data_IF_803988623628
#
_entry.id   IF_803988623628
#
_cell.length_a   1.000
_cell.length_b   1.000
_cell.length_c   1.000
_cell.angle_alpha   90.00
_cell.angle_beta   90.00
_cell.angle_gamma   90.00
#
_symmetry.space_group_name_H-M   'P 1'
#
loop_
_entity.id
_entity.type
_entity.pdbx_description
1 polymer ?
#
# COMPACT_ATOMS: atom_id res chain seq x y z
N UNK A 1 23.34 22.63 9.01
CA UNK A 1 23.48 22.31 7.44
C UNK A 1 22.15 21.90 6.91
N UNK A 2 21.55 21.26 5.82
CA UNK A 2 20.57 21.42 5.19
C UNK A 2 19.84 20.03 6.14
N UNK A 3 20.81 19.11 6.28
CA UNK A 3 20.59 18.03 6.97
C UNK A 3 19.99 18.20 8.41
N UNK A 4 20.32 19.35 8.88
CA UNK A 4 20.17 19.36 10.55
C UNK A 4 18.56 20.29 11.00
N UNK A 5 18.43 20.65 9.35
CA UNK A 5 16.74 21.35 9.39
C UNK A 5 15.88 20.01 9.11
N UNK A 6 16.31 19.26 8.34
CA UNK A 6 15.39 18.08 8.32
C UNK A 6 15.59 17.19 9.34
N UNK A 7 16.40 17.07 10.01
CA UNK A 7 16.26 16.62 11.33
C UNK A 7 15.47 17.27 12.75
N UNK A 8 15.71 18.49 12.43
CA UNK A 8 14.73 19.50 13.39
C UNK A 8 12.64 19.32 13.14
N UNK A 9 13.28 19.05 12.03
CA UNK A 9 11.33 18.62 11.48
C UNK A 9 10.52 17.55 11.29
N UNK A 10 11.54 16.72 11.41
CA UNK A 10 11.37 15.16 12.07
C UNK A 10 11.47 14.86 13.51
N UNK A 11 11.91 15.89 14.43
CA UNK A 11 11.65 15.87 15.99
C UNK A 11 10.56 17.20 16.72
N UNK A 12 10.68 18.01 15.72
CA UNK A 12 9.34 19.12 16.09
C UNK A 12 7.96 19.13 15.69
N UNK A 13 7.59 18.03 14.80
CA UNK A 13 6.49 17.75 14.38
C UNK A 13 6.11 16.03 14.42
N UNK A 14 4.69 15.65 15.18
CA UNK A 14 4.54 14.45 15.74
C UNK A 14 3.68 14.28 14.27
N UNK A 15 4.14 14.22 13.08
CA UNK A 15 3.48 13.12 12.39
C UNK A 15 3.33 11.89 12.20
N UNK A 16 2.44 11.47 11.72
CA UNK A 16 1.59 10.03 11.76
C UNK A 16 2.85 9.18 10.68
N UNK A 17 3.93 9.66 9.87
CA UNK A 17 4.98 9.38 9.04
C UNK A 17 6.42 9.73 9.76
N UNK A 18 6.74 10.12 10.55
CA UNK A 18 8.20 10.03 11.65
C UNK A 18 7.62 8.53 12.32
N UNK A 19 9.03 8.17 12.01
CA UNK A 19 9.34 6.80 12.72
C UNK A 19 9.17 6.71 14.23
N UNK A 20 9.08 8.17 15.03
CA UNK A 20 9.72 7.92 16.50
C UNK A 20 7.93 8.03 17.35
N UNK A 21 7.03 8.01 15.72
CA UNK A 21 5.65 8.25 16.54
C UNK A 21 5.03 6.58 16.24
N UNK A 22 4.27 5.64 17.42
CA UNK A 22 3.56 4.86 17.02
C UNK A 22 2.23 5.28 17.66
N UNK A 23 1.08 5.32 16.10
CA UNK A 23 -0.25 5.71 16.64
C UNK A 23 -1.04 4.55 17.34
N UNK A 24 -2.17 4.81 18.46
CA UNK A 24 -2.22 4.13 19.15
C UNK A 24 -3.23 3.22 18.22
N UNK A 25 -3.85 3.69 17.00
CA UNK A 25 -4.52 2.93 16.04
C UNK A 25 -3.66 3.66 14.79
N UNK A 26 -3.77 2.26 13.81
CA UNK A 26 -3.24 2.74 12.79
C UNK A 26 -4.14 2.56 11.74
N UNK A 27 -3.74 3.82 10.74
CA UNK A 27 -4.78 3.66 9.59
C UNK A 27 -5.27 2.14 8.61
N UNK A 28 -6.41 1.87 8.83
CA UNK A 28 -6.61 0.48 7.94
C UNK A 28 -7.16 -0.04 9.43
N UNK A 29 -6.75 0.27 10.57
CA UNK A 29 -6.90 -1.04 11.51
C UNK A 29 -8.54 -1.55 12.02
N UNK A 30 -8.58 -2.59 11.58
CA UNK A 30 -10.20 -3.22 12.30
C UNK A 30 -9.87 -4.65 12.83
N UNK A 31 -10.75 -4.42 14.01
CA UNK A 31 -10.49 -5.87 14.76
C UNK A 31 -11.33 -6.66 14.29
N UNK A 32 -11.37 -7.93 13.61
CA UNK A 32 -12.53 -9.24 13.41
C UNK A 32 -12.76 -10.37 14.45
N UNK A 33 -13.39 -10.58 14.70
CA UNK A 33 -14.23 -11.62 15.44
C UNK A 33 -13.53 -13.41 14.82
N UNK A 34 -13.00 -13.01 13.31
CA UNK A 34 -12.01 -14.21 12.87
C UNK A 34 -10.87 -13.52 12.87
N UNK A 35 -9.78 -14.83 12.10
CA UNK A 35 -8.41 -14.56 11.35
C UNK A 35 -8.26 -14.89 10.24
N UNK A 36 -7.98 -14.12 9.53
CA UNK A 36 -7.51 -14.31 8.36
C UNK A 36 -6.59 -14.48 8.16
N UNK A 37 -6.01 -15.17 6.81
CA UNK A 37 -4.88 -15.38 6.59
C UNK A 37 -4.55 -15.33 4.87
N UNK A 38 -3.16 -14.23 4.32
CA UNK A 38 -3.17 -14.08 3.19
C UNK A 38 -2.53 -15.39 2.37
N UNK A 39 -2.48 -15.95 2.04
CA UNK A 39 -1.91 -17.25 1.36
C UNK A 39 -1.30 -17.09 0.51
N UNK A 40 -1.75 -16.31 -0.66
CA UNK A 40 -0.81 -15.89 -1.80
C UNK A 40 -1.38 -14.49 -2.47
N UNK A 41 -0.32 -13.76 -3.07
CA UNK A 41 0.11 -12.97 -3.58
C UNK A 41 0.51 -13.25 -5.16
N UNK A 42 -0.55 -12.96 -6.20
CA UNK A 42 0.14 -13.01 -7.52
C UNK A 42 -0.09 -12.28 -8.57
N UNK A 43 0.73 -12.09 -9.63
CA UNK A 43 0.19 -10.77 -10.76
C UNK A 43 -1.58 -11.87 -11.46
N UNK A 44 -2.52 -11.14 -11.73
CA UNK A 44 -3.41 -11.58 -12.12
C UNK A 44 -2.92 -11.53 -13.73
N UNK A 45 -3.36 -13.20 -14.58
CA UNK A 45 -3.20 -12.91 -15.67
C UNK A 45 -4.41 -12.54 -16.72
N UNK A 46 -3.68 -11.61 -17.77
CA UNK A 46 -4.89 -11.15 -18.42
C UNK A 46 -4.77 -9.15 -18.51
N UNK A 47 -4.01 -8.80 -17.59
CA UNK A 47 -4.02 -7.44 -17.37
C UNK A 47 -3.82 -7.11 -18.56
N UNK A 48 -4.80 -5.90 -18.50
CA UNK A 48 -4.90 -4.83 -19.82
C UNK A 48 -4.13 -3.23 -19.20
N UNK A 49 -3.77 -3.14 -17.54
CA UNK A 49 -3.48 -2.07 -17.23
C UNK A 49 -2.00 -2.12 -16.11
N UNK A 50 -0.96 -1.43 -16.04
CA UNK A 50 0.22 -1.02 -15.96
C UNK A 50 0.73 -2.02 -14.70
N UNK A 51 -0.14 -2.66 -14.21
CA UNK A 51 0.08 -3.84 -12.89
C UNK A 51 -1.46 -3.93 -12.26
N UNK A 52 -1.59 -5.65 -12.45
CA UNK A 52 -2.71 -6.31 -11.59
C UNK A 52 -2.58 -7.50 -10.60
N UNK A 53 -3.15 -7.64 -9.47
CA UNK A 53 -2.50 -8.36 -8.69
C UNK A 53 -4.16 -9.02 -8.33
N UNK A 54 -3.52 -10.81 -7.53
CA UNK A 54 -4.77 -11.05 -7.08
C UNK A 54 -4.06 -11.97 -5.96
N UNK A 55 -4.92 -11.29 -4.39
CA UNK A 55 -4.36 -11.77 -3.43
C UNK A 55 -5.43 -12.93 -2.86
N UNK A 56 -5.31 -14.01 -2.63
CA UNK A 56 -5.76 -14.74 -2.33
C UNK A 56 -6.02 -15.06 -0.31
N UNK A 57 -7.20 -15.09 0.01
CA UNK A 57 -7.40 -14.58 1.56
C UNK A 57 -8.49 -15.74 2.04
N UNK A 58 -7.45 -16.77 3.08
CA UNK A 58 -8.53 -17.51 3.49
C UNK A 58 -9.12 -17.35 5.49
N UNK A 59 -9.87 -17.70 5.79
CA UNK A 59 -10.61 -17.64 7.37
C UNK A 59 -10.40 -18.70 7.73
N UNK A 60 -9.31 -18.54 8.62
CA UNK A 60 -8.45 -19.28 9.23
C UNK A 60 -8.74 -19.36 11.09
N UNK A 61 -10.02 -18.01 11.49
CA UNK A 61 -10.58 -18.53 12.50
C UNK A 61 -11.77 -19.16 13.03
N UNK A 62 -12.52 -19.40 13.68
CA UNK A 62 -13.96 -20.05 14.23
C UNK A 62 -15.05 -19.61 13.85
N UNK A 63 -15.14 -18.72 13.38
CA UNK A 63 -16.60 -17.75 13.04
C UNK A 63 -16.27 -17.12 11.47
N UNK A 64 -17.65 -17.27 11.00
CA UNK A 64 -17.96 -16.56 9.43
C UNK A 64 -17.48 -14.95 9.81
N UNK A 65 -17.05 -14.30 8.64
CA UNK A 65 -16.19 -13.31 8.75
C UNK A 65 -15.99 -12.71 7.42
N UNK A 66 -16.41 -10.96 7.22
CA UNK A 66 -15.16 -10.34 5.92
C UNK A 66 -13.74 -9.86 6.49
N UNK A 67 -13.34 -9.85 5.28
CA UNK A 67 -11.95 -9.07 5.35
C UNK A 67 -11.54 -7.75 4.82
N UNK A 68 -11.38 -6.67 5.06
CA UNK A 68 -10.64 -5.95 3.90
C UNK A 68 -9.15 -5.52 3.72
N UNK A 69 -8.69 -6.30 2.09
CA UNK A 69 -7.68 -6.49 1.96
C UNK A 69 -7.16 -4.93 1.94
N UNK A 70 -6.05 -4.49 1.91
CA UNK A 70 -5.45 -3.01 2.03
C UNK A 70 -4.20 -3.51 0.56
N UNK A 71 -4.05 -2.32 -0.03
CA UNK A 71 -2.69 -2.57 -1.03
C UNK A 71 -2.11 -1.24 -1.06
N UNK A 72 -1.22 -0.99 -0.52
CA UNK A 72 -0.04 -0.22 -0.44
C UNK A 72 0.93 0.45 -1.51
N UNK A 73 1.60 0.96 -1.66
CA UNK A 73 2.14 1.38 -2.85
C UNK A 73 3.49 2.23 -2.52
N UNK A 74 4.67 1.59 -2.83
CA UNK A 74 5.85 2.39 -1.81
C UNK A 74 6.66 2.46 -3.08
N UNK A 75 7.30 4.28 -3.74
CA UNK A 75 7.89 4.22 -4.53
C UNK A 75 9.65 4.52 -4.33
N UNK A 76 10.35 3.70 -5.55
CA UNK A 76 11.91 3.90 -4.39
C UNK A 76 12.31 5.89 -4.75
N UNK A 77 11.81 5.87 -6.18
CA UNK A 77 12.66 7.58 -6.40
C UNK A 77 11.60 8.69 -5.55
N UNK A 78 10.38 8.16 -4.78
CA UNK A 78 9.72 8.68 -3.94
C UNK A 78 10.70 9.49 -2.88
N UNK A 79 11.65 10.02 -2.76
CA UNK A 79 12.31 10.71 -1.54
C UNK A 79 11.18 11.35 -0.73
N UNK A 80 11.09 11.00 0.30
CA UNK A 80 10.42 11.95 1.44
C UNK A 80 8.57 11.47 0.95
N UNK A 81 8.37 10.71 0.12
CA UNK A 81 6.77 10.41 -0.25
C UNK A 81 6.79 8.91 0.68
N UNK A 82 5.40 9.22 1.49
CA UNK A 82 5.29 7.81 2.39
C UNK A 82 4.65 6.78 1.61
N UNK A 83 4.39 5.52 1.75
CA UNK A 83 3.74 4.54 1.28
C UNK A 83 1.94 4.90 1.59
N UNK A 84 1.52 4.90 0.13
CA UNK A 84 0.14 5.36 -0.03
C UNK A 84 -0.81 4.11 -0.11
N UNK A 85 -1.97 4.03 0.07
CA UNK A 85 -3.00 3.48 -0.30
C UNK A 85 -3.75 3.46 -1.22
N UNK A 86 -3.50 2.59 -2.37
CA UNK A 86 -3.90 2.78 -3.56
C UNK A 86 -4.81 1.46 -4.01
N UNK A 87 -5.20 0.08 -3.10
CA UNK A 87 -5.97 -0.75 -3.50
C UNK A 87 -6.73 -0.95 -2.12
N UNK A 88 -7.83 -0.97 -2.04
CA UNK A 88 -8.65 -1.44 -0.99
C UNK A 88 -9.64 -2.82 -1.66
N UNK A 89 -10.14 -3.65 -0.70
CA UNK A 89 -11.62 -4.64 -1.57
C UNK A 89 -11.84 -5.30 -0.22
N UNK A 90 -13.16 -5.55 -0.32
CA UNK A 90 -14.08 -6.42 0.94
C UNK A 90 -13.69 -7.84 0.46
N UNK A 91 -13.67 -8.76 1.01
CA UNK A 91 -13.98 -9.84 0.40
C UNK A 91 -15.58 -10.76 0.64
N UNK A 92 -15.90 -11.23 -0.05
CA UNK A 92 -17.15 -11.92 0.29
C UNK A 92 -17.12 -12.37 2.42
N UNK A 93 -18.63 -12.65 2.75
CA UNK A 93 -18.65 -13.23 3.46
C UNK A 93 -17.70 -14.76 3.75
N UNK A 94 -16.96 -14.87 4.51
CA UNK A 94 -16.03 -16.44 4.48
C UNK A 94 -16.46 -16.97 5.69
N UNK A 95 -16.75 -18.31 5.70
CA UNK A 95 -17.10 -19.16 6.41
C UNK A 95 -16.22 -19.76 7.08
N UNK A 96 -15.37 -20.49 8.18
CA UNK A 96 -14.71 -20.95 8.52
C UNK A 96 -13.78 -22.48 7.79
N UNK A 97 -12.32 -22.06 7.34
CA UNK A 97 -11.79 -22.50 6.37
C UNK A 97 -12.33 -22.39 4.61
N UNK A 98 -12.90 -21.02 4.71
CA UNK A 98 -13.56 -20.61 3.13
C UNK A 98 -12.51 -19.74 2.65
N UNK A 99 -11.82 -19.78 1.48
CA UNK A 99 -11.23 -18.95 0.60
C UNK A 99 -11.69 -17.81 -0.20
N UNK A 100 -11.69 -16.49 -0.64
CA UNK A 100 -11.83 -15.91 -1.16
C UNK A 100 -10.54 -15.30 -2.15
N UNK A 101 -10.95 -14.56 -3.51
CA UNK A 101 -9.53 -14.02 -4.19
C UNK A 101 -10.25 -12.62 -4.55
N UNK A 102 -9.37 -11.77 -3.84
CA UNK A 102 -9.78 -10.17 -4.61
C UNK A 102 -8.66 -9.90 -5.64
N UNK A 103 -9.14 -8.91 -6.44
CA UNK A 103 -8.09 -8.52 -7.18
C UNK A 103 -8.38 -6.78 -7.36
N UNK A 104 -7.05 -6.56 -7.49
CA UNK A 104 -6.31 -5.10 -8.06
C UNK A 104 -6.00 -4.89 -9.17
N UNK A 105 -5.91 -3.52 -9.93
CA UNK A 105 -5.47 -3.28 -11.18
C UNK A 105 -5.29 -1.65 -10.80
N UNK A 106 -4.16 -1.30 -11.31
CA UNK A 106 -3.78 -0.16 -11.28
C UNK A 106 -3.39 0.46 -12.74
N UNK A 107 -3.74 1.70 -13.09
CA UNK A 107 -3.46 2.79 -13.78
C UNK A 107 -2.06 3.77 -13.91
N UNK A 108 -1.75 4.06 -14.87
CA UNK A 108 -0.54 4.55 -15.42
C UNK A 108 -0.45 5.76 -13.51
N UNK A 109 -1.69 6.64 -13.43
CA UNK A 109 -1.69 7.25 -12.02
C UNK A 109 -1.77 6.82 -11.23
N UNK A 110 -1.62 5.37 -10.48
CA UNK A 110 -1.99 5.08 -9.20
C UNK A 110 -0.19 5.20 -9.23
N UNK A 111 0.39 4.63 -10.37
CA UNK A 111 1.79 4.12 -10.14
C UNK A 111 2.46 5.54 -10.43
N UNK A 112 1.67 6.46 -10.24
CA UNK A 112 2.32 8.34 -10.85
C UNK A 112 2.92 8.81 -9.06
N UNK A 113 3.95 9.55 -9.38
CA UNK A 113 4.10 10.54 -8.48
C UNK A 113 3.99 11.94 -8.97
N UNK A 114 3.65 12.81 -8.11
CA UNK A 114 3.82 14.09 -9.18
C UNK A 114 4.69 14.53 -8.27
N UNK A 115 5.76 14.70 -9.93
CA UNK A 115 6.82 15.73 -9.25
C UNK A 115 6.68 17.13 -8.64
N UNK A 116 6.81 17.68 -7.42
CA UNK A 116 7.30 18.53 -7.27
C UNK A 116 8.65 18.97 -7.50
N UNK A 117 9.30 20.02 -7.87
CA UNK A 117 10.77 20.16 -8.51
C UNK A 117 11.13 20.97 -7.43
N UNK A 118 11.97 20.63 -7.14
CA UNK A 118 13.63 21.37 -6.08
C UNK A 118 14.40 21.75 -7.02
N UNK A 119 13.97 22.17 -8.60
CA UNK A 119 14.82 23.24 -9.88
C UNK A 119 13.80 24.84 -10.38
N UNK A 120 13.95 25.04 -9.36
CA UNK A 120 13.95 26.84 -10.29
C UNK A 120 12.84 26.93 -11.33
N UNK A 121 12.53 26.00 -12.02
CA UNK A 121 11.85 26.05 -13.23
C UNK A 121 10.52 25.56 -13.50
N UNK A 122 9.44 26.18 -13.49
CA UNK A 122 7.60 25.94 -13.22
C UNK A 122 7.35 25.49 -14.03
N UNK A 123 7.76 25.10 -15.36
CA UNK A 123 7.69 24.71 -16.31
C UNK A 123 7.10 23.02 -17.06
N UNK A 124 7.81 22.04 -15.75
CA UNK A 124 7.36 20.67 -15.95
C UNK A 124 7.13 19.99 -14.69
N UNK A 125 5.89 20.38 -14.28
CA UNK A 125 5.17 19.89 -13.33
C UNK A 125 4.21 18.91 -13.96
N UNK A 126 4.08 17.75 -13.65
CA UNK A 126 3.13 16.50 -14.32
C UNK A 126 3.64 15.09 -13.14
N UNK A 127 2.18 14.26 -13.70
CA UNK A 127 2.62 12.96 -12.94
C UNK A 127 3.43 12.35 -13.96
N UNK A 128 4.93 11.89 -12.82
CA UNK A 128 5.43 10.56 -13.49
C UNK A 128 4.99 9.42 -13.01
N UNK A 129 4.76 8.05 -13.76
CA UNK A 129 4.70 6.89 -13.73
C UNK A 129 6.27 6.18 -12.87
N UNK A 130 6.30 5.84 -11.75
CA UNK A 130 7.21 5.40 -11.30
C UNK A 130 7.19 3.30 -11.75
N UNK A 131 8.49 2.89 -12.50
CA UNK A 131 8.37 1.93 -13.10
C UNK A 131 8.99 0.90 -11.49
N UNK A 132 9.71 1.33 -10.51
CA UNK A 132 9.72 0.68 -9.88
C UNK A 132 9.33 0.66 -8.35
N UNK A 133 8.62 -0.71 -8.06
CA UNK A 133 7.39 0.29 -6.77
C UNK A 133 7.22 -1.23 -5.85
N UNK A 134 7.40 -0.89 -4.58
CA UNK A 134 7.32 -1.67 -3.78
C UNK A 134 5.73 -2.14 -3.60
N UNK A 135 5.51 -3.36 -3.26
CA UNK A 135 3.89 -3.54 -2.99
C UNK A 135 3.89 -3.95 -1.79
N UNK A 136 2.71 -3.22 -0.93
CA UNK A 136 2.67 -3.97 0.59
C UNK A 136 1.08 -4.44 0.67
N UNK A 137 1.04 -5.40 1.21
CA UNK A 137 -0.18 -6.05 1.09
C UNK A 137 -0.31 -6.89 2.40
N UNK A 138 -1.77 -5.93 2.85
CA UNK A 138 -2.13 -6.07 4.64
C UNK A 138 -3.61 -6.14 4.78
N UNK A 139 -3.66 -6.44 6.20
CA UNK A 139 -4.68 -5.59 6.71
C UNK A 139 -5.09 -4.46 7.34
N UNK A 140 -4.03 -3.83 7.38
CA UNK A 140 -3.92 -2.10 8.05
C UNK A 140 -2.25 -1.73 7.60
N UNK A 141 -2.47 -0.44 7.77
CA UNK A 141 -1.67 0.18 7.63
C UNK A 141 -0.16 0.18 8.46
N UNK A 142 -0.01 -0.45 9.10
CA UNK A 142 0.86 -1.38 10.38
C UNK A 142 1.29 -3.00 10.20
N UNK A 143 -0.19 -3.63 9.49
CA UNK A 143 -0.08 -4.82 9.70
C UNK A 143 -0.25 -5.50 8.18
N UNK A 144 1.23 -5.52 7.15
CA UNK A 144 1.62 -6.02 6.04
C UNK A 144 1.53 -7.26 6.46
N UNK A 145 1.55 -8.09 5.61
CA UNK A 145 1.52 -9.79 5.82
C UNK A 145 2.48 -9.82 4.42
N UNK A 146 2.27 -9.21 3.12
CA UNK A 146 3.24 -9.37 2.21
C UNK A 146 4.03 -8.55 1.57
N UNK A 147 4.65 -8.45 1.42
CA UNK A 147 5.62 -6.93 0.53
C UNK A 147 6.75 -7.67 -0.40
N UNK A 148 6.86 -6.90 -1.60
CA UNK A 148 7.29 -7.47 -3.12
C UNK A 148 7.87 -6.60 -3.80
N UNK A 149 8.87 -6.30 -4.71
CA UNK A 149 9.33 -5.43 -5.50
C UNK A 149 8.83 -5.76 -6.81
N UNK A 150 8.02 -5.23 -7.86
CA UNK A 150 7.63 -5.40 -8.95
C UNK A 150 8.16 -4.24 -9.93
N UNK A 151 8.33 -4.50 -11.32
CA UNK A 151 8.30 -3.58 -12.11
C UNK A 151 7.28 -3.18 -13.26
N UNK A 152 6.28 -2.24 -12.78
CA UNK A 152 5.35 -1.73 -13.53
C UNK A 152 5.47 -1.46 -15.11
N UNK A 153 4.74 -2.12 -15.77
CA UNK A 153 4.47 -1.61 -17.37
C UNK A 153 4.27 -0.41 -17.44
N UNK A 154 4.82 0.87 -17.55
CA UNK A 154 4.50 2.61 -17.32
C UNK A 154 5.83 2.73 -18.51
#
# INVERSE_FOLDING_TARGET
SEQQRQDWWNEATPSYWSSKFTPAFEFGFGLSYTKFEYTRVVEKPGCLLNLCLWVHISNAGSYAGAEVVQVYLKFADGKGHPMALRGFEKTKLLNPGEEDRVWFEFSYHDLSLYRDINSQAVKDLSWKAQKDVTVLVGSSSLDIRHSFQVSAKV
#
